data_IF_756550350836
#
_entry.id   IF_756550350836
#
_cell.length_a   1.000
_cell.length_b   1.000
_cell.length_c   1.000
_cell.angle_alpha   90.00
_cell.angle_beta   90.00
_cell.angle_gamma   90.00
#
_symmetry.space_group_name_H-M   'P 1'
#
loop_
_entity.id
_entity.type
_entity.pdbx_description
1 polymer ?
#
# COMPACT_ATOMS: atom_id res chain seq x y z
N UNK A 1 -16.96 -4.71 -6.82
CA UNK A 1 -16.60 -4.86 -8.39
C UNK A 1 -14.87 -4.55 -8.46
N UNK A 2 -14.46 -5.50 -9.32
CA UNK A 2 -13.25 -4.99 -10.12
C UNK A 2 -12.87 -3.22 -10.37
N UNK A 3 -13.92 -2.75 -11.11
CA UNK A 3 -14.32 -1.10 -11.55
C UNK A 3 -14.31 -0.32 -9.95
N UNK A 4 -15.13 -0.83 -8.82
CA UNK A 4 -14.74 -0.04 -7.67
C UNK A 4 -13.27 -0.04 -7.18
N UNK A 5 -12.52 -0.81 -7.54
CA UNK A 5 -11.11 -0.88 -6.77
C UNK A 5 -10.44 -0.56 -7.52
N UNK A 6 -10.28 -0.58 -9.19
CA UNK A 6 -9.76 0.65 -10.04
C UNK A 6 -9.69 2.12 -9.54
N UNK A 7 -11.42 2.62 -9.55
CA UNK A 7 -11.89 3.93 -9.27
C UNK A 7 -10.93 3.92 -7.93
N UNK A 8 -10.85 3.54 -6.25
CA UNK A 8 -10.19 3.61 -5.42
C UNK A 8 -8.87 3.83 -5.50
N UNK A 9 -8.13 3.19 -6.67
CA UNK A 9 -6.63 3.04 -6.79
C UNK A 9 -6.54 4.82 -8.01
N UNK A 10 -6.95 4.98 -8.46
CA UNK A 10 -7.05 6.42 -9.08
C UNK A 10 -7.16 7.18 -8.57
N UNK A 11 -8.51 7.07 -7.92
CA UNK A 11 -8.32 8.58 -6.65
C UNK A 11 -6.90 8.15 -5.54
N UNK A 12 -6.89 7.26 -5.32
CA UNK A 12 -5.83 7.31 -4.69
C UNK A 12 -4.40 7.87 -5.08
N UNK A 13 -3.78 7.60 -6.40
CA UNK A 13 -2.71 8.34 -7.55
C UNK A 13 -3.54 9.83 -7.61
N UNK A 14 -4.14 10.27 -7.75
CA UNK A 14 -4.41 11.67 -7.62
C UNK A 14 -4.18 12.33 -6.31
N UNK A 15 -5.05 11.46 -4.99
CA UNK A 15 -4.32 12.48 -3.58
C UNK A 15 -2.67 12.37 -3.70
N UNK A 16 -2.29 11.08 -4.06
CA UNK A 16 -0.16 11.00 -3.96
C UNK A 16 0.43 12.33 -4.97
N UNK A 17 -0.69 12.47 -6.13
CA UNK A 17 0.22 13.66 -6.98
C UNK A 17 0.03 14.56 -6.28
N UNK A 18 -0.89 15.16 -5.38
CA UNK A 18 -1.31 16.34 -4.66
C UNK A 18 -0.76 16.41 -3.35
N UNK A 19 -0.53 15.27 -2.67
CA UNK A 19 0.74 15.31 -1.53
C UNK A 19 1.93 15.61 -1.96
N UNK A 20 2.41 14.88 -2.99
CA UNK A 20 4.00 15.45 -3.77
C UNK A 20 4.31 16.83 -4.13
N UNK A 21 3.05 17.31 -5.00
CA UNK A 21 3.15 18.70 -4.64
C UNK A 21 3.08 19.47 -3.69
N UNK A 22 2.16 19.15 -2.38
CA UNK A 22 2.24 19.92 -0.89
C UNK A 22 3.45 19.99 -0.37
N UNK A 23 4.26 18.50 -0.51
CA UNK A 23 5.70 18.29 0.05
C UNK A 23 6.96 19.04 -0.75
N UNK A 24 6.74 18.54 -1.92
CA UNK A 24 7.52 19.58 -2.65
C UNK A 24 7.48 21.57 -2.14
N UNK A 25 6.61 21.69 -2.41
CA UNK A 25 6.02 23.05 -1.81
C UNK A 25 6.70 23.46 -0.44
N UNK A 26 6.22 22.52 1.24
CA UNK A 26 6.55 22.73 2.04
C UNK A 26 8.42 22.16 2.11
N UNK A 27 8.92 21.66 1.30
CA UNK A 27 10.00 21.39 1.45
C UNK A 27 10.75 22.65 0.96
N UNK A 28 10.78 23.37 -0.18
CA UNK A 28 11.03 24.87 -0.50
C UNK A 28 10.96 26.20 0.57
N UNK A 29 9.54 25.71 1.68
CA UNK A 29 9.67 26.28 2.74
C UNK A 29 10.65 26.42 3.84
N UNK A 30 10.81 25.21 4.13
CA UNK A 30 11.47 24.52 4.88
C UNK A 30 13.02 24.74 4.77
N UNK A 31 13.68 25.42 3.52
CA UNK A 31 15.02 25.29 3.46
C UNK A 31 15.56 26.76 4.40
N UNK A 32 14.46 27.24 4.12
CA UNK A 32 15.01 28.80 5.15
C UNK A 32 13.95 29.35 6.21
N UNK A 33 13.10 28.07 6.20
CA UNK A 33 12.15 28.21 6.95
C UNK A 33 12.45 28.36 8.44
N UNK A 34 11.35 28.66 9.53
CA UNK A 34 11.82 28.65 10.97
C UNK A 34 11.33 26.77 11.38
N UNK A 35 11.62 26.16 12.90
CA UNK A 35 11.49 24.99 13.14
C UNK A 35 9.54 24.89 12.45
N UNK A 36 9.18 25.37 12.46
CA UNK A 36 7.37 25.12 12.10
C UNK A 36 7.76 25.28 10.99
N UNK A 37 7.90 25.40 9.80
CA UNK A 37 7.63 24.75 8.04
C UNK A 37 9.04 23.96 8.64
N UNK A 38 9.79 23.17 8.91
CA UNK A 38 10.41 22.11 8.83
C UNK A 38 9.51 21.11 9.90
N UNK A 39 9.03 21.33 10.48
CA UNK A 39 7.93 20.35 11.01
C UNK A 39 6.57 20.01 10.32
N UNK A 40 6.00 21.14 9.66
CA UNK A 40 5.48 21.09 8.65
C UNK A 40 5.26 19.89 7.29
N UNK A 41 6.98 20.19 6.49
CA UNK A 41 7.22 19.19 6.31
C UNK A 41 7.24 17.94 6.18
N UNK A 42 7.83 17.47 7.31
CA UNK A 42 8.28 16.45 7.98
C UNK A 42 6.69 15.66 8.28
N UNK A 43 5.80 16.30 8.79
CA UNK A 43 4.46 15.90 8.63
C UNK A 43 3.74 15.16 7.40
N UNK A 44 3.86 16.16 6.34
CA UNK A 44 3.34 16.03 4.75
C UNK A 44 4.21 14.86 4.36
N UNK A 45 5.53 14.78 4.48
CA UNK A 45 6.07 14.23 3.95
C UNK A 45 5.96 11.99 4.64
N UNK A 46 5.70 12.28 5.63
CA UNK A 46 5.09 11.16 6.57
C UNK A 46 3.63 10.87 6.15
N UNK A 47 2.88 11.58 6.01
CA UNK A 47 1.35 11.21 5.09
C UNK A 47 1.74 11.01 3.64
N UNK A 48 1.81 11.28 2.94
CA UNK A 48 2.48 11.31 1.83
C UNK A 48 3.32 9.18 1.95
N UNK A 49 4.30 9.44 2.09
CA UNK A 49 4.65 7.69 2.75
C UNK A 49 3.90 7.00 3.24
N UNK A 50 2.45 6.92 3.76
CA UNK A 50 1.61 6.36 4.19
C UNK A 50 0.53 6.22 2.99
N UNK A 51 0.07 7.49 1.88
CA UNK A 51 -0.75 7.39 1.10
C UNK A 51 -0.22 6.24 0.08
N UNK A 52 1.50 6.24 -0.21
CA UNK A 52 2.13 5.45 -1.03
C UNK A 52 1.65 3.98 -0.43
N UNK A 53 2.15 3.60 0.78
CA UNK A 53 1.82 2.38 1.40
C UNK A 53 0.74 1.71 0.84
N UNK A 54 -0.38 2.76 1.28
CA UNK A 54 -2.06 2.38 1.17
C UNK A 54 -1.79 2.13 -0.56
N UNK A 55 -1.71 2.84 -1.46
CA UNK A 55 -1.64 2.65 -2.70
C UNK A 55 -1.24 1.08 -2.99
N UNK A 56 0.14 0.71 -2.45
CA UNK A 56 0.23 -0.56 -2.73
C UNK A 56 -0.53 -1.46 -2.48
N UNK A 57 -0.96 -1.48 -0.97
CA UNK A 57 -1.97 -2.33 -0.89
C UNK A 57 -3.03 -3.00 -1.83
N UNK A 58 -3.63 -1.92 -2.23
CA UNK A 58 -4.68 -1.66 -3.21
C UNK A 58 -4.33 -2.31 -4.76
N UNK A 59 -2.73 -2.18 -4.67
CA UNK A 59 -2.32 -2.68 -6.01
C UNK A 59 -2.32 -4.28 -5.90
N UNK A 60 -1.60 -4.75 -4.99
CA UNK A 60 -1.70 -6.09 -4.97
C UNK A 60 -2.88 -6.49 -4.44
N UNK A 61 -3.79 -6.10 -4.17
CA UNK A 61 -5.39 -6.63 -4.20
C UNK A 61 -6.07 -6.58 -5.05
N UNK A 62 -5.50 -5.51 -6.33
CA UNK A 62 -5.97 -5.68 -8.11
C UNK A 62 -5.06 -7.42 -8.31
N UNK A 63 -3.93 -7.21 -8.21
CA UNK A 63 -3.66 -8.47 -8.97
C UNK A 63 -3.98 -9.56 -8.34
N UNK A 64 -4.48 -9.81 -7.51
CA UNK A 64 -4.31 -11.27 -6.47
C UNK A 64 -5.86 -11.53 -6.67
N UNK A 65 -6.78 -10.59 -6.84
CA UNK A 65 -8.41 -10.38 -7.77
C UNK A 65 -8.40 -11.00 -9.41
N UNK A 66 -7.50 -10.22 -9.84
CA UNK A 66 -7.13 -10.60 -11.52
C UNK A 66 -6.24 -11.79 -11.63
N UNK A 67 -5.44 -12.29 -10.76
CA UNK A 67 -4.65 -13.73 -11.35
C UNK A 67 -5.59 -14.85 -10.77
N UNK A 68 -6.64 -14.80 -9.84
CA UNK A 68 -7.52 -15.73 -9.08
C UNK A 68 -8.80 -15.74 -9.80
N UNK A 69 -9.31 -14.83 -10.57
CA UNK A 69 -10.65 -14.67 -11.05
C UNK A 69 -10.89 -16.23 -11.82
N UNK A 70 -10.05 -16.77 -12.44
CA UNK A 70 -10.52 -18.02 -12.51
C UNK A 70 -10.08 -19.01 -11.92
N UNK A 71 -9.52 -19.05 -11.03
CA UNK A 71 -8.72 -19.80 -10.19
C UNK A 71 -9.51 -20.44 -8.59
N UNK A 72 -10.41 -21.91 -8.51
CA UNK A 72 -10.23 -21.81 -7.29
C UNK A 72 -9.23 -22.72 -6.27
N UNK A 73 -8.96 -21.51 -5.48
CA UNK A 73 -7.55 -22.28 -4.11
C UNK A 73 -8.12 -23.12 -3.33
N UNK A 74 -9.56 -22.70 -3.15
CA UNK A 74 -9.83 -23.81 -1.79
C UNK A 74 -9.97 -25.09 -1.65
N UNK A 75 -10.05 -25.71 -2.53
CA UNK A 75 -9.63 -27.43 -2.90
C UNK A 75 -8.00 -27.93 -2.87
N UNK A 76 -7.25 -27.16 -3.26
CA UNK A 76 -5.50 -27.54 -3.13
C UNK A 76 -5.27 -27.14 -1.70
N UNK A 77 -5.85 -26.09 -1.24
CA UNK A 77 -5.38 -25.59 0.08
C UNK A 77 -5.54 -26.44 1.21
N UNK A 78 -7.16 -27.22 0.66
CA UNK A 78 -7.47 -28.13 2.43
C UNK A 78 -6.93 -29.40 1.88
N UNK A 79 -6.97 -29.80 0.68
CA UNK A 79 -6.51 -31.05 0.73
C UNK A 79 -5.76 -31.51 0.06
N UNK A 80 -4.49 -30.58 -0.49
CA UNK A 80 -3.15 -31.35 -1.26
C UNK A 80 -2.35 -30.47 -1.41
N UNK A 81 -2.51 -29.45 -0.15
CA UNK A 81 -1.28 -28.68 0.68
C UNK A 81 -1.26 -29.36 1.90
N UNK A 82 0.75 -29.61 2.51
CA UNK A 82 0.65 -29.70 4.06
C UNK A 82 0.97 -28.21 4.63
N UNK A 83 0.05 -28.57 5.83
CA UNK A 83 -0.22 -27.36 6.36
C UNK A 83 1.02 -26.70 7.32
N UNK A 84 1.97 -27.64 7.25
CA UNK A 84 3.26 -27.23 8.08
C UNK A 84 4.52 -26.69 7.09
N UNK A 85 4.28 -26.65 6.03
CA UNK A 85 4.83 -25.80 5.09
C UNK A 85 4.30 -24.69 5.02
N UNK A 86 3.39 -24.18 5.23
CA UNK A 86 2.61 -22.62 5.53
C UNK A 86 3.10 -22.02 6.80
N UNK A 87 3.17 -22.86 8.00
CA UNK A 87 3.33 -22.96 9.37
C UNK A 87 4.47 -22.49 9.16
N UNK A 88 5.48 -23.16 8.64
CA UNK A 88 6.68 -22.76 8.43
C UNK A 88 7.22 -21.62 7.75
N UNK A 89 7.07 -21.00 6.35
CA UNK A 89 6.73 -20.02 5.77
C UNK A 89 6.58 -18.95 6.77
N UNK A 90 5.05 -19.10 7.28
CA UNK A 90 5.07 -18.09 8.34
C UNK A 90 5.62 -17.45 9.44
N UNK A 91 6.37 -18.34 10.58
CA UNK A 91 6.88 -18.59 11.14
C UNK A 91 8.40 -17.66 10.55
N UNK A 92 8.88 -18.62 9.73
CA UNK A 92 9.99 -17.89 9.44
C UNK A 92 10.14 -16.61 8.37
N UNK A 93 9.18 -15.84 8.33
CA UNK A 93 9.11 -14.65 7.66
C UNK A 93 7.80 -13.42 8.46
N UNK A 94 7.80 -13.88 9.72
CA UNK A 94 6.97 -12.56 10.66
C UNK A 94 5.68 -12.94 10.47
N UNK A 95 5.05 -13.75 9.16
CA UNK A 95 3.49 -13.50 9.64
C UNK A 95 2.41 -13.87 10.03
N UNK A 96 1.45 -13.63 10.56
CA UNK A 96 0.66 -13.87 11.52
C UNK A 96 -0.18 -15.16 10.67
N UNK A 97 -0.24 -16.08 11.86
CA UNK A 97 -0.91 -17.08 11.20
C UNK A 97 -2.34 -17.11 11.80
#
# INVERSE_FOLDING_TARGET
SMEKLKEKIEAKKESIKDGERQVKDAQKDAKHGSVKEKQIYDKKKKMLERLKEQLAKLEIQETDRDENKTIALGTSKLNYLDPRISVAWCKKYGVPI
#
